data_IF_723404178914
#
_entry.id   IF_723404178914
#
_cell.length_a   1.000
_cell.length_b   1.000
_cell.length_c   1.000
_cell.angle_alpha   90.00
_cell.angle_beta   90.00
_cell.angle_gamma   90.00
#
_symmetry.space_group_name_H-M   'P 1'
#
loop_
_entity.id
_entity.type
_entity.pdbx_description
1 polymer ?
#
# COMPACT_ATOMS: atom_id res chain seq x y z
N UNK A 1 10.04 1.01 -2.66
CA UNK A 1 9.67 1.77 -1.79
C UNK A 1 10.31 1.18 -0.70
N UNK A 2 10.89 -0.45 -0.54
CA UNK A 2 11.33 -0.84 0.78
C UNK A 2 13.08 -0.62 0.30
N UNK A 3 13.79 -1.03 -0.88
CA UNK A 3 14.93 -0.37 -1.26
C UNK A 3 15.31 1.34 -1.00
N UNK A 4 14.85 1.98 -1.21
CA UNK A 4 14.69 3.14 -0.98
C UNK A 4 14.94 3.59 0.78
N UNK A 5 13.76 2.77 1.50
CA UNK A 5 13.96 3.03 2.39
C UNK A 5 15.34 2.70 3.12
N UNK A 6 16.00 1.47 2.65
CA UNK A 6 16.77 1.14 3.14
C UNK A 6 18.12 1.96 2.87
N UNK A 7 17.97 2.78 1.92
CA UNK A 7 19.03 3.77 0.96
C UNK A 7 19.35 4.97 2.01
N UNK A 8 18.08 5.52 2.36
CA UNK A 8 18.41 6.61 3.27
C UNK A 8 18.40 6.90 4.70
N UNK A 9 18.05 5.07 5.55
CA UNK A 9 18.67 4.98 6.46
C UNK A 9 20.21 5.21 6.23
N UNK A 10 20.95 3.66 4.91
CA UNK A 10 22.21 4.35 4.95
C UNK A 10 22.91 5.89 5.04
N UNK A 11 21.93 6.61 4.51
CA UNK A 11 22.61 7.68 5.05
C UNK A 11 22.10 8.43 6.24
N UNK A 12 22.45 7.89 6.95
CA UNK A 12 21.68 8.41 8.46
C UNK A 12 20.93 8.96 8.97
N UNK A 13 19.49 8.91 7.81
CA UNK A 13 18.25 9.08 8.64
C UNK A 13 18.09 7.71 9.76
N UNK A 14 17.00 8.26 10.72
CA UNK A 14 16.40 8.15 12.01
C UNK A 14 15.28 7.33 11.40
N UNK A 15 14.92 6.40 11.74
CA UNK A 15 13.50 5.50 11.15
C UNK A 15 12.06 6.32 11.43
N UNK A 16 12.71 7.40 12.50
CA UNK A 16 11.94 8.23 13.59
C UNK A 16 11.51 9.58 12.37
N UNK A 17 12.70 9.94 11.79
CA UNK A 17 12.71 10.73 11.09
C UNK A 17 12.09 10.68 9.43
N UNK A 18 11.59 9.08 9.10
CA UNK A 18 10.86 9.04 8.00
C UNK A 18 9.78 8.41 8.09
N UNK A 19 8.89 9.57 6.79
CA UNK A 19 7.47 9.09 6.80
C UNK A 19 7.28 8.12 4.94
N UNK A 20 6.61 7.90 5.07
CA UNK A 20 6.08 6.92 3.68
C UNK A 20 5.18 7.52 3.30
N UNK A 21 5.06 8.14 2.25
CA UNK A 21 3.64 8.97 1.27
C UNK A 21 3.51 8.47 -0.13
N UNK A 22 2.26 8.15 0.01
CA UNK A 22 1.94 7.77 -1.27
C UNK A 22 0.76 7.79 -2.02
N UNK A 23 -0.05 7.60 -2.80
CA UNK A 23 -1.12 8.41 -3.58
C UNK A 23 -1.92 7.02 -4.34
N UNK A 24 -2.97 6.63 -4.59
CA UNK A 24 -3.50 5.43 -5.16
C UNK A 24 -2.53 4.27 -4.73
N UNK A 25 -2.20 3.64 -6.39
CA UNK A 25 -1.17 2.77 -6.74
C UNK A 25 0.46 2.55 -5.38
N UNK A 26 0.52 4.04 -5.12
CA UNK A 26 2.03 4.38 -4.22
C UNK A 26 1.61 4.53 -2.79
N UNK A 27 -0.18 4.53 -2.71
CA UNK A 27 -0.39 4.32 -0.99
C UNK A 27 -0.57 2.75 -0.68
N UNK A 28 -0.91 1.88 -1.82
CA UNK A 28 -0.71 0.60 -1.55
C UNK A 28 0.38 0.17 -1.27
N UNK A 29 1.42 0.20 -1.90
CA UNK A 29 2.74 0.07 -2.09
C UNK A 29 3.35 0.54 -0.84
N UNK A 30 2.93 1.85 -0.28
CA UNK A 30 3.56 2.22 1.09
C UNK A 30 2.46 1.67 2.47
N UNK A 31 1.83 1.24 2.79
CA UNK A 31 0.89 0.35 3.16
C UNK A 31 1.51 -1.14 3.07
N UNK A 32 2.08 -1.52 1.89
CA UNK A 32 2.52 -3.10 2.10
C UNK A 32 3.93 -3.37 2.14
N UNK A 33 4.85 -2.23 2.04
CA UNK A 33 6.15 -2.11 3.04
C UNK A 33 5.78 -1.77 4.28
N UNK A 34 4.92 -1.17 4.86
CA UNK A 34 4.86 -1.58 6.30
C UNK A 34 4.91 -2.49 6.84
N UNK A 35 3.60 -3.18 5.76
CA UNK A 35 2.77 -4.90 6.41
C UNK A 35 4.30 -5.26 6.69
N UNK A 36 5.22 -5.63 5.64
CA UNK A 36 6.62 -6.13 5.67
C UNK A 36 7.38 -6.20 6.37
N UNK A 37 7.76 -4.67 7.17
CA UNK A 37 8.59 -4.12 7.49
C UNK A 37 7.98 -4.56 8.92
N UNK A 38 6.33 -4.48 9.44
CA UNK A 38 6.16 -4.94 10.80
C UNK A 38 6.50 -6.79 11.50
N UNK A 39 6.24 -7.36 10.01
CA UNK A 39 6.76 -8.84 9.95
C UNK A 39 8.13 -9.62 9.70
N UNK A 40 8.38 -8.60 9.30
CA UNK A 40 10.15 -9.29 8.80
C UNK A 40 11.16 -8.40 9.11
N UNK A 41 10.93 -6.65 9.83
CA UNK A 41 11.98 -6.09 9.88
C UNK A 41 12.80 -6.42 11.04
N UNK A 42 12.55 -6.72 12.35
CA UNK A 42 13.31 -7.42 13.38
C UNK A 42 14.28 -8.67 12.71
N UNK A 43 14.01 -9.30 11.82
CA UNK A 43 14.71 -10.28 10.71
C UNK A 43 15.89 -9.69 9.83
N UNK A 44 15.26 -8.75 9.04
CA UNK A 44 16.03 -8.11 8.19
C UNK A 44 16.88 -6.70 8.52
N UNK A 45 16.75 -6.42 9.54
CA UNK A 45 17.53 -5.61 10.57
C UNK A 45 16.48 -4.21 9.79
N UNK A 46 15.18 -4.00 9.94
CA UNK A 46 14.84 -3.08 9.57
C UNK A 46 13.53 -2.27 10.60
N UNK A 47 13.31 -1.15 11.37
CA UNK A 47 12.39 -0.36 11.91
C UNK A 47 11.33 0.21 11.04
N UNK A 48 10.32 0.01 11.72
CA UNK A 48 9.30 0.87 10.90
C UNK A 48 9.60 2.67 10.93
N UNK A 49 9.10 2.88 9.82
CA UNK A 49 9.30 4.66 10.12
C UNK A 49 8.32 5.22 10.90
N UNK A 50 8.47 6.42 11.24
CA UNK A 50 7.27 7.06 12.24
C UNK A 50 5.83 6.89 11.74
N UNK A 51 5.60 7.12 10.67
CA UNK A 51 4.27 7.13 9.94
C UNK A 51 3.83 7.01 8.30
N UNK A 52 2.81 6.72 8.30
CA UNK A 52 2.51 6.91 6.67
C UNK A 52 1.51 7.60 6.58
N UNK A 53 1.61 8.63 5.21
CA UNK A 53 0.05 9.87 4.69
C UNK A 53 -0.03 9.06 3.52
N UNK A 54 -1.45 8.15 3.49
CA UNK A 54 -1.84 7.79 2.45
C UNK A 54 -2.87 8.65 1.59
N UNK A 55 -2.84 8.74 0.35
CA UNK A 55 -3.57 9.28 -0.16
C UNK A 55 -4.58 9.10 -1.30
N UNK A 56 -5.55 8.82 -1.27
CA UNK A 56 -6.83 7.66 -1.53
C UNK A 56 -6.05 6.52 -2.14
N UNK A 57 -5.89 5.58 -1.09
CA UNK A 57 -4.63 4.37 -1.58
C UNK A 57 -5.81 3.38 -2.15
N UNK A 58 -5.27 2.68 -3.31
CA UNK A 58 -5.89 1.44 -3.66
C UNK A 58 -5.66 0.21 -3.26
N UNK A 59 -6.17 -0.11 -2.28
CA UNK A 59 -5.57 -1.38 -0.89
C UNK A 59 -6.33 -2.80 -1.67
N UNK A 60 -7.44 -2.62 -2.23
CA UNK A 60 -8.33 -3.68 -2.69
C UNK A 60 -8.07 -3.75 -4.62
N UNK A 61 -7.36 -5.08 -4.44
CA UNK A 61 -7.06 -5.21 -6.36
C UNK A 61 -8.26 -5.91 -6.48
N UNK A 62 -9.44 -6.69 -6.06
CA UNK A 62 -11.06 -7.37 -6.32
C UNK A 62 -12.17 -5.90 -6.83
N UNK A 63 -11.72 -4.83 -6.35
CA UNK A 63 -12.52 -3.90 -6.61
C UNK A 63 -14.03 -3.90 -5.57
N UNK A 64 -14.22 -5.35 -4.77
CA UNK A 64 -15.29 -5.84 -3.91
C UNK A 64 -16.42 -4.54 -4.01
N UNK A 65 -15.80 -3.53 -2.90
CA UNK A 65 -16.27 -2.33 -2.51
C UNK A 65 -16.61 -0.99 -3.29
N UNK A 66 -16.19 -1.32 -4.36
CA UNK A 66 -16.17 0.22 -5.59
C UNK A 66 -16.34 -0.15 -6.83
N UNK A 67 -15.96 -1.63 -7.23
CA UNK A 67 -17.09 -1.32 -8.82
C UNK A 67 -18.56 -1.56 -8.32
N UNK A 68 -19.59 -1.17 -9.27
CA UNK A 68 -21.08 -0.64 -8.96
C UNK A 68 -21.07 0.31 -7.92
N UNK A 69 -20.27 0.89 -7.33
CA UNK A 69 -20.36 2.13 -6.25
C UNK A 69 -21.37 3.22 -6.48
N UNK A 70 -22.00 3.96 -6.48
CA UNK A 70 -22.87 5.47 -6.59
C UNK A 70 -21.51 6.18 -6.80
N UNK A 71 -20.73 5.97 -5.92
CA UNK A 71 -19.06 7.21 -6.17
C UNK A 71 -18.47 7.00 -7.44
N UNK A 72 -18.88 5.98 -8.11
CA UNK A 72 -18.02 6.13 -9.31
C UNK A 72 -18.59 6.74 -10.32
N UNK A 73 -19.81 7.04 -10.12
CA UNK A 73 -20.41 7.97 -11.30
C UNK A 73 -19.58 9.47 -10.85
N UNK A 74 -19.46 9.57 -10.28
CA UNK A 74 -18.16 11.22 -9.33
C UNK A 74 -16.73 10.92 -9.51
N UNK A 75 -16.50 9.68 -9.86
CA UNK A 75 -14.56 9.54 -10.34
C UNK A 75 -14.54 10.34 -11.73
N UNK A 76 -14.11 11.90 -11.64
CA UNK A 76 -13.33 12.59 -13.09
C UNK A 76 -11.92 12.31 -13.25
N UNK A 77 -11.36 11.14 -12.44
CA UNK A 77 -10.51 10.98 -12.69
C UNK A 77 -10.10 9.47 -13.26
N UNK A 78 -10.61 8.57 -12.88
CA UNK A 78 -9.98 7.30 -13.01
C UNK A 78 -11.24 6.68 -13.90
N UNK A 79 -12.74 7.47 -13.86
CA UNK A 79 -13.77 6.37 -14.03
C UNK A 79 -13.40 4.65 -13.35
N UNK A 80 -13.67 4.40 -12.05
CA UNK A 80 -12.87 2.99 -11.67
C UNK A 80 -13.54 2.00 -12.81
N UNK A 81 -14.74 1.49 -12.68
CA UNK A 81 -15.28 0.38 -13.79
C UNK A 81 -14.51 0.41 -14.82
N UNK A 82 -13.51 1.16 -15.49
CA UNK A 82 -13.92 0.97 -16.92
C UNK A 82 -12.09 1.42 -17.04
N UNK A 83 -10.76 1.91 -16.00
CA UNK A 83 -9.73 1.83 -16.34
C UNK A 83 -9.24 1.04 -15.15
N UNK A 84 -9.77 0.98 -14.29
CA UNK A 84 -9.53 -0.27 -13.66
C UNK A 84 -8.75 -1.48 -13.79
N UNK A 85 -9.63 -2.30 -14.28
CA UNK A 85 -9.76 -3.46 -14.83
C UNK A 85 -8.84 -3.42 -15.52
N UNK A 86 -8.64 -2.96 -16.43
CA UNK A 86 -7.63 -2.74 -18.00
C UNK A 86 -6.25 -2.56 -16.98
N UNK A 87 -6.14 -1.52 -16.05
CA UNK A 87 -4.71 -1.73 -14.93
C UNK A 87 -4.12 -2.41 -14.55
N UNK A 88 -5.23 -3.45 -14.25
CA UNK A 88 -5.10 -4.27 -12.98
C UNK A 88 -4.54 -5.65 -14.48
N UNK A 89 -5.22 -5.60 -15.27
CA UNK A 89 -4.57 -6.73 -16.41
C UNK A 89 -3.65 -6.73 -17.39
N UNK A 90 -2.85 -5.37 -17.07
CA UNK A 90 -1.88 -4.81 -17.60
C UNK A 90 -0.21 -4.44 -16.28
N UNK A 91 -0.87 -4.51 -15.16
CA UNK A 91 0.57 -4.17 -13.89
C UNK A 91 0.47 -5.58 -13.55
N UNK A 92 -0.63 -6.83 -13.64
CA UNK A 92 -0.43 -7.48 -12.86
C UNK A 92 -0.54 -8.84 -13.25
N UNK A 93 0.47 -9.50 -12.75
CA UNK A 93 0.96 -11.42 -13.33
C UNK A 93 -0.11 -12.00 -13.54
N UNK A 94 -0.30 -12.34 -14.65
CA UNK A 94 -1.72 -13.15 -15.44
C UNK A 94 -2.12 -14.02 -14.36
N UNK A 95 -0.93 -14.87 -13.80
CA UNK A 95 -1.40 -16.11 -12.21
C UNK A 95 -1.62 -16.14 -10.81
N UNK A 96 -1.38 -14.20 -10.57
CA UNK A 96 -1.49 -13.95 -9.67
C UNK A 96 -2.94 -13.70 -9.25
N UNK A 97 -3.87 -14.16 -7.95
CA UNK A 97 -5.35 -13.94 -8.00
C UNK A 97 -4.79 -12.33 -7.30
N UNK A 98 -6.26 -11.77 -7.68
CA UNK A 98 -6.54 -9.90 -6.69
C UNK A 98 -6.87 -10.03 -6.03
N UNK A 99 -7.29 -11.13 -4.98
CA UNK A 99 -7.62 -11.23 -3.39
C UNK A 99 -6.47 -11.52 -3.07
N UNK A 100 -4.88 -11.65 -3.65
CA UNK A 100 -3.87 -12.06 -3.05
C UNK A 100 -3.23 -11.02 -2.16
N UNK A 101 -2.83 -11.34 -0.61
CA UNK A 101 -2.58 -10.47 0.31
C UNK A 101 -1.13 -9.15 -0.40
N UNK A 102 -0.42 -9.97 -0.81
CA UNK A 102 0.78 -9.15 -1.61
C UNK A 102 0.23 -7.93 -2.00
N UNK A 103 -0.69 -7.72 -3.07
CA UNK A 103 -0.98 -6.60 -3.55
C UNK A 103 -2.24 -6.10 -2.97
N UNK A 104 -3.07 -6.74 -2.62
CA UNK A 104 -4.37 -6.21 -1.38
C UNK A 104 -4.20 -6.14 -0.02
N UNK A 105 -3.55 -4.90 0.06
CA UNK A 105 -3.01 -5.05 1.59
C UNK A 105 -4.67 -4.97 2.57
N UNK A 106 -6.01 -4.14 1.76
CA UNK A 106 -6.67 -4.32 2.74
C UNK A 106 -7.12 -5.95 3.58
N UNK A 107 -6.93 -6.57 2.76
CA UNK A 107 -7.15 -8.31 2.55
C UNK A 107 -5.67 -9.38 3.71
N UNK A 108 -5.24 -8.15 4.05
CA UNK A 108 -4.16 -8.70 4.99
C UNK A 108 -4.96 -8.83 6.47
N UNK A 109 -5.09 -9.11 6.94
CA UNK A 109 -6.38 -9.74 8.13
C UNK A 109 -6.18 -8.87 9.82
N UNK A 110 -4.66 -8.23 9.75
CA UNK A 110 -4.06 -7.75 11.29
C UNK A 110 -3.45 -6.12 10.49
N UNK A 111 -3.97 -5.53 10.94
CA UNK A 111 -3.08 -4.05 10.92
C UNK A 111 -2.76 -3.05 12.22
N UNK A 112 -2.72 -4.40 12.84
CA UNK A 112 -2.27 -3.78 14.55
C UNK A 112 -0.53 -3.30 14.50
N UNK A 113 -0.12 -2.80 15.81
CA UNK A 113 0.86 -2.62 15.91
C UNK A 113 1.39 -0.81 15.28
N UNK A 114 0.41 0.19 14.31
CA UNK A 114 0.71 0.83 13.80
C UNK A 114 0.33 2.27 14.77
N UNK A 115 -0.33 2.11 15.89
CA UNK A 115 -0.94 3.09 16.75
C UNK A 115 0.51 3.71 17.48
N UNK A 116 0.26 4.78 17.31
CA UNK A 116 1.45 5.75 18.22
C UNK A 116 0.32 5.82 19.43
N UNK A 117 1.60 5.92 20.73
CA UNK A 117 0.86 5.47 21.94
C UNK A 117 0.81 7.60 22.62
N UNK A 118 -0.54 7.86 21.70
CA UNK A 118 -0.69 9.44 22.42
C UNK A 118 -1.48 9.06 23.78
#
# INVERSE_FOLDING_TARGET
MLAAYRWVLQCGALPEQVVFAGDSAGGNLAMLTLLYIRDHGKTCGLSLPNCAVLISPWLDMTGARTIGSPNVRHDIVLEYDTAVPILLDALKPSDLPPDTPEISSLLTHDVSGYRHNC
#
